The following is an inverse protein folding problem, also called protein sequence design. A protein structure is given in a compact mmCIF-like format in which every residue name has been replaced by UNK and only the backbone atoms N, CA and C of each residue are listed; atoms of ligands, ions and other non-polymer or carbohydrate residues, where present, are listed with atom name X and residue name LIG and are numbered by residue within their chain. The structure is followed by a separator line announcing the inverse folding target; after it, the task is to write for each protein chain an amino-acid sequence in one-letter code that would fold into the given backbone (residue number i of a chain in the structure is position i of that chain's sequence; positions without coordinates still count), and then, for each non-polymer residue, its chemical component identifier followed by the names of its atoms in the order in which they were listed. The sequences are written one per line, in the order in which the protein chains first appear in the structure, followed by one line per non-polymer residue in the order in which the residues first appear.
data_IF_006931864790
#
_entry.id   IF_006931864790
#
_cell.length_a   1.000
_cell.length_b   1.000
_cell.length_c   1.000
_cell.angle_alpha   90.00
_cell.angle_beta   90.00
_cell.angle_gamma   90.00
#
_symmetry.space_group_name_H-M   'P 1'
#
loop_
_entity.id
_entity.type
_entity.pdbx_description
1 polymer ?
#
# COMPACT_ATOMS: atom_id res chain seq x y z
N UNK A 1 -8.33 11.69 -4.52
CA UNK A 1 -7.24 10.65 -3.94
C UNK A 1 -5.53 11.32 -3.55
N UNK A 2 -5.14 10.96 -2.72
CA UNK A 2 -3.64 11.22 -3.04
C UNK A 2 -2.64 10.04 -2.73
N UNK A 3 -1.22 10.16 -3.02
CA UNK A 3 -0.75 9.18 -3.63
C UNK A 3 -0.01 8.66 -1.90
N UNK A 4 -0.47 9.44 -0.49
CA UNK A 4 -0.24 8.79 0.62
C UNK A 4 -1.03 7.75 1.14
N UNK A 5 -2.34 7.76 0.72
CA UNK A 5 -3.20 6.96 1.00
C UNK A 5 -3.22 5.38 0.22
N UNK A 6 -2.56 5.39 -1.09
CA UNK A 6 -1.66 4.50 -1.68
C UNK A 6 -0.72 3.50 -0.95
N UNK A 7 0.13 4.71 -0.60
CA UNK A 7 1.34 4.37 0.74
C UNK A 7 0.57 3.61 1.53
N UNK A 8 -0.79 4.03 2.22
CA UNK A 8 -1.22 3.58 3.86
C UNK A 8 -1.76 2.23 3.47
N UNK A 9 -2.60 2.25 2.35
CA UNK A 9 -3.35 1.01 1.54
C UNK A 9 -2.12 -0.06 1.70
N UNK A 10 -0.85 0.09 0.84
CA UNK A 10 -0.17 -0.64 0.31
C UNK A 10 0.85 -0.99 1.90
N UNK A 11 1.21 -0.17 2.51
CA UNK A 11 2.24 -0.44 3.87
C UNK A 11 1.50 -0.99 4.63
N UNK A 12 -0.15 -0.99 4.94
CA UNK A 12 -1.20 -2.25 5.57
C UNK A 12 -1.42 -3.06 5.36
N UNK A 13 -0.95 -3.45 4.05
CA UNK A 13 -2.19 -4.32 2.95
C UNK A 13 -3.64 -4.50 3.02
N UNK A 14 -4.33 -3.38 3.09
CA UNK A 14 -5.39 -2.37 3.14
C UNK A 14 -6.36 -2.82 1.40
N UNK A 15 -6.23 -3.97 0.80
CA UNK A 15 -6.55 -4.17 -0.27
C UNK A 15 -7.20 -5.62 -0.45
N UNK A 16 -7.89 -6.02 -1.64
CA UNK A 16 -8.69 -7.67 -1.92
C UNK A 16 -7.22 -8.23 -2.74
N UNK A 17 -6.52 -9.31 -1.69
CA UNK A 17 -5.74 -10.11 -2.07
C UNK A 17 -5.91 -11.10 -2.51
N UNK A 18 -6.87 -11.19 -2.92
CA UNK A 18 -7.20 -12.75 -3.88
C UNK A 18 -7.44 -12.60 -5.18
N UNK A 19 -6.36 -13.63 -5.70
CA UNK A 19 -6.37 -13.75 -6.91
C UNK A 19 -5.53 -12.49 -7.29
N UNK A 20 -4.36 -12.21 -6.94
CA UNK A 20 -3.34 -10.88 -7.33
C UNK A 20 -2.48 -11.17 -8.29
N UNK A 21 -2.85 -10.06 -9.21
CA UNK A 21 -2.24 -10.54 -10.74
C UNK A 21 -1.54 -8.98 -10.89
N UNK A 22 -0.34 -9.32 -11.43
CA UNK A 22 0.32 -7.87 -12.64
C UNK A 22 -0.61 -7.62 -13.38
N UNK A 23 -1.08 -6.51 -14.10
CA UNK A 23 -1.55 -6.01 -14.99
C UNK A 23 -1.29 -7.13 -16.27
N UNK A 24 -0.01 -7.36 -16.35
CA UNK A 24 0.38 -8.58 -17.14
C UNK A 24 -0.34 -9.81 -17.18
N UNK A 25 -0.96 -9.89 -16.14
CA UNK A 25 -1.67 -11.50 -15.47
C UNK A 25 -0.59 -12.63 -15.31
N UNK A 26 0.22 -12.19 -14.47
CA UNK A 26 1.43 -12.70 -13.95
C UNK A 26 1.04 -13.08 -12.05
N UNK A 27 1.00 -13.67 -11.45
CA UNK A 27 0.38 -13.99 -10.39
C UNK A 27 1.70 -13.10 -9.23
N UNK A 28 1.10 -12.72 -8.13
CA UNK A 28 2.02 -11.66 -6.80
C UNK A 28 1.22 -12.13 -5.72
N UNK A 29 2.68 -12.40 -5.37
CA UNK A 29 2.37 -13.19 -3.61
C UNK A 29 3.35 -11.51 -2.79
N UNK A 30 2.65 -11.15 -2.30
CA UNK A 30 3.15 -10.29 -1.42
C UNK A 30 4.26 -10.53 -0.13
N UNK A 31 4.93 -11.31 0.28
CA UNK A 31 5.90 -11.73 0.92
C UNK A 31 6.43 -10.77 2.26
N UNK A 32 6.68 -9.71 2.17
CA UNK A 32 6.73 -8.02 2.42
C UNK A 32 6.66 -7.17 1.61
N UNK A 33 6.08 -6.00 2.30
CA UNK A 33 5.49 -4.85 1.40
C UNK A 33 6.91 -4.13 1.33
N UNK A 34 7.86 -3.93 2.16
CA UNK A 34 8.75 -3.01 2.58
C UNK A 34 8.79 -2.08 3.07
N UNK A 35 9.97 -1.17 3.51
CA UNK A 35 10.00 0.04 4.55
C UNK A 35 9.85 0.95 3.84
N UNK A 36 8.65 1.86 3.99
CA UNK A 36 9.11 2.94 3.77
C UNK A 36 9.73 4.08 3.54
N UNK A 37 10.30 4.78 2.55
CA UNK A 37 11.62 5.33 2.48
C UNK A 37 10.88 6.92 2.38
N UNK A 38 11.66 7.60 3.39
CA UNK A 38 11.59 8.96 3.55
C UNK A 38 12.54 9.94 2.74
N UNK A 39 13.27 9.44 1.72
CA UNK A 39 14.89 10.02 1.14
C UNK A 39 14.13 9.88 -0.48
N UNK A 40 14.82 10.36 -1.05
CA UNK A 40 14.92 10.76 -2.89
C UNK A 40 15.02 8.89 -2.91
N UNK A 41 14.46 8.85 -4.40
CA UNK A 41 14.33 7.22 -4.45
C UNK A 41 13.01 6.45 -4.14
N UNK A 42 12.88 5.56 -4.97
CA UNK A 42 11.85 4.51 -4.97
C UNK A 42 10.95 5.07 -3.13
N UNK A 43 9.33 4.61 -3.40
CA UNK A 43 8.44 4.26 -2.02
C UNK A 43 9.15 3.80 -1.01
N UNK A 44 9.13 2.38 -1.52
CA UNK A 44 9.43 1.47 -0.42
C UNK A 44 10.69 0.55 -0.67
N UNK A 45 11.66 0.10 -0.14
CA UNK A 45 12.75 -0.49 -0.36
C UNK A 45 12.43 -1.78 0.43
N UNK A 46 13.56 -2.49 0.15
CA UNK A 46 13.47 -3.97 0.85
C UNK A 46 12.19 -4.80 0.63
N UNK A 47 11.29 -4.55 -0.36
CA UNK A 47 10.05 -5.42 -0.43
C UNK A 47 10.78 -6.88 -1.55
N UNK A 48 9.94 -7.87 -0.58
CA UNK A 48 10.07 -9.09 -0.89
C UNK A 48 8.61 -9.65 -1.44
N UNK A 49 8.65 -10.19 -3.13
CA UNK A 49 7.41 -10.39 -3.42
C UNK A 49 7.66 -11.56 -4.54
N UNK A 50 6.99 -12.34 -4.81
CA UNK A 50 7.15 -13.64 -5.36
C UNK A 50 6.03 -13.16 -6.79
N UNK A 51 6.82 -12.86 -7.75
CA UNK A 51 6.21 -13.04 -9.29
C UNK A 51 6.02 -13.81 -10.04
N UNK A 52 5.17 -14.84 -10.19
CA UNK A 52 4.87 -16.29 -11.17
C UNK A 52 5.65 -17.11 -9.83
N UNK A 53 6.50 -17.81 -10.36
CA UNK A 53 7.47 -18.59 -9.69
C UNK A 53 8.54 -17.88 -8.88
N UNK A 54 8.92 -16.71 -9.46
CA UNK A 54 10.69 -16.33 -9.19
C UNK A 54 10.55 -15.46 -7.56
N UNK A 55 11.00 -15.73 -7.08
CA UNK A 55 10.95 -14.35 -5.72
C UNK A 55 11.69 -13.21 -6.23
N UNK A 56 11.34 -12.19 -5.77
CA UNK A 56 11.97 -10.84 -6.21
C UNK A 56 12.42 -10.13 -4.46
N UNK A 57 13.69 -9.72 -4.77
CA UNK A 57 14.17 -8.68 -3.67
C UNK A 57 14.53 -7.51 -4.07
N UNK A 58 13.38 -6.38 -3.31
CA UNK A 58 13.90 -4.81 -4.71
C UNK A 58 12.80 -3.92 -4.07
N UNK A 59 12.60 -2.90 -4.87
CA UNK A 59 11.60 -1.33 -4.14
C UNK A 59 10.36 -1.78 -4.53
N UNK A 60 9.07 -1.14 -4.31
CA UNK A 60 7.65 -0.56 -4.80
C UNK A 60 8.10 0.90 -5.03
N UNK A 61 7.51 1.26 -5.92
CA UNK A 61 6.99 2.32 -6.60
C UNK A 61 5.27 2.76 -6.71
N UNK A 62 5.18 3.76 -6.04
CA UNK A 62 3.67 4.06 -5.99
C UNK A 62 3.23 5.02 -6.34
N UNK A 63 2.24 5.33 -7.64
CA UNK A 63 1.36 6.25 -8.40
C UNK A 63 0.45 6.44 -8.34
N UNK A 64 -0.23 7.35 -8.53
CA UNK A 64 -1.80 7.91 -8.98
C UNK A 64 -1.96 6.91 -10.19
N UNK A 65 -1.14 7.14 -11.55
CA UNK A 65 -1.19 6.41 -12.85
C UNK A 65 -0.19 6.03 -12.87
N UNK A 66 -0.21 5.22 -13.81
CA UNK A 66 1.24 4.41 -14.28
C UNK A 66 1.95 5.69 -15.28
N UNK A 67 1.53 6.34 -15.84
CA UNK A 67 2.05 7.55 -16.83
C UNK A 67 2.48 8.43 -15.57
N UNK A 68 2.40 8.65 -14.46
CA UNK A 68 2.95 9.31 -13.61
C UNK A 68 4.71 9.38 -13.64
N UNK A 69 4.85 7.70 -13.99
CA UNK A 69 6.60 7.45 -14.16
C UNK A 69 7.60 8.49 -14.80
N UNK A 70 6.81 8.62 -15.82
CA UNK A 70 7.62 9.01 -17.14
C UNK A 70 7.56 10.53 -16.41
N UNK A 71 6.68 11.52 -15.74
CA UNK A 71 5.97 12.92 -16.25
C UNK A 71 7.08 12.90 -14.59
N UNK A 72 7.39 12.14 -13.59
CA UNK A 72 8.88 12.37 -12.52
C UNK A 72 9.83 12.28 -13.42
N UNK A 73 10.51 11.32 -14.42
CA UNK A 73 11.87 11.38 -14.85
C UNK A 73 12.06 9.95 -14.36
N UNK A 74 11.78 9.02 -13.90
CA UNK A 74 11.61 7.91 -12.83
C UNK A 74 12.82 6.88 -14.14
N UNK A 75 11.84 6.81 -15.61
CA UNK A 75 12.26 6.16 -16.56
C UNK A 75 14.04 6.38 -17.26
N UNK A 76 14.38 7.57 -16.55
CA UNK A 76 16.28 8.03 -16.99
C UNK A 76 16.51 8.30 -15.51
N UNK A 77 16.22 8.01 -14.18
CA UNK A 77 16.78 7.63 -12.94
C UNK A 77 17.37 6.16 -12.74
N UNK A 78 18.39 5.90 -12.15
CA UNK A 78 18.90 4.38 -11.73
C UNK A 78 18.24 4.34 -10.66
N UNK A 79 18.30 5.32 -9.80
CA UNK A 79 17.75 4.89 -8.26
C UNK A 79 16.64 3.79 -8.52
N UNK A 80 15.85 4.16 -9.53
CA UNK A 80 14.87 3.47 -10.01
C UNK A 80 14.67 2.09 -10.18
N UNK A 81 15.97 1.37 -10.88
CA UNK A 81 16.16 0.54 -11.73
C UNK A 81 16.02 -0.91 -10.99
N UNK A 82 16.00 -0.45 -8.94
CA UNK A 82 15.49 -1.56 -8.26
C UNK A 82 14.11 -1.65 -8.41
N UNK A 83 13.44 -0.97 -8.18
CA UNK A 83 12.17 -1.06 -8.95
C UNK A 83 10.95 -2.21 -9.40
N UNK A 84 11.35 -3.51 -8.63
CA UNK A 84 10.44 -4.84 -9.05
C UNK A 84 9.00 -5.16 -9.12
N UNK A 85 7.79 -3.90 -8.66
CA UNK A 85 6.74 -3.88 -9.06
C UNK A 85 6.46 -2.23 -8.98
N UNK A 86 5.40 -1.95 -9.58
CA UNK A 86 5.05 -0.44 -9.88
C UNK A 86 3.35 -0.74 -9.36
N UNK A 87 3.08 -0.07 -8.03
CA UNK A 87 2.27 0.00 -7.45
C UNK A 87 1.00 1.14 -8.00
N UNK A 88 -0.12 1.39 -8.39
CA UNK A 88 -0.93 2.38 -8.96
C UNK A 88 -2.45 2.00 -9.04
N UNK A 89 -2.77 3.09 -8.29
CA UNK A 89 -4.42 3.48 -8.71
C UNK A 89 -4.61 2.60 -9.89
N UNK A 90 -4.35 3.52 -10.78
CA UNK A 90 -5.17 2.85 -12.61
C UNK A 90 -3.57 3.38 -13.09
N UNK A 91 -3.37 1.81 -14.11
CA UNK A 91 -2.93 1.44 -15.19
C UNK A 91 -2.62 2.21 -16.48
N UNK A 92 -2.41 3.24 -16.54
CA UNK A 92 -3.00 4.03 -17.80
C UNK A 92 -1.59 3.71 -18.83
N UNK A 93 -0.13 3.36 -18.15
CA UNK A 93 0.34 2.86 -19.54
C UNK A 93 1.43 1.68 -18.72
N UNK A 94 2.02 1.11 -19.89
CA UNK A 94 3.56 0.45 -19.58
C UNK A 94 4.58 1.23 -18.79
N UNK A 95 5.32 0.85 -18.26
CA UNK A 95 6.22 1.78 -17.63
C UNK A 95 7.84 0.74 -17.78
N UNK A 96 8.78 1.41 -17.83
CA UNK A 96 10.47 0.43 -18.14
C UNK A 96 11.45 1.07 -17.69
N UNK A 97 12.44 0.32 -17.27
CA UNK A 97 13.66 0.98 -15.99
C UNK A 97 14.62 1.56 -17.75
N UNK A 98 15.90 1.77 -17.16
CA UNK A 98 16.97 2.31 -17.65
C UNK A 98 17.20 1.15 -18.53
N UNK A 99 17.17 0.45 -18.36
CA UNK A 99 17.62 -0.96 -19.21
C UNK A 99 16.40 -1.51 -20.36
N UNK A 100 15.49 -1.14 -20.12
CA UNK A 100 14.42 -1.00 -21.44
C UNK A 100 13.61 -2.14 -20.62
N UNK A 101 13.76 -3.00 -19.87
CA UNK A 101 12.47 -3.59 -19.80
C UNK A 101 11.50 -3.78 -18.91
N UNK A 102 10.36 -3.55 -18.92
CA UNK A 102 9.03 -3.66 -18.67
C UNK A 102 9.61 -3.84 -16.82
N UNK A 103 8.70 -2.85 -16.08
CA UNK A 103 8.23 -3.01 -14.63
C UNK A 103 6.71 -3.90 -14.38
N UNK A 104 6.59 -4.92 -13.77
CA UNK A 104 5.40 -5.38 -13.88
C UNK A 104 4.06 -4.32 -12.73
N UNK A 105 3.11 -4.26 -13.43
CA UNK A 105 2.16 -2.86 -12.51
C UNK A 105 1.27 -3.97 -11.67
N UNK A 106 0.52 -3.30 -10.36
CA UNK A 106 -0.55 -3.95 -10.14
C UNK A 106 -1.59 -2.56 -9.82
N UNK A 107 -2.70 -2.68 -10.31
CA UNK A 107 -3.50 -1.78 -10.07
C UNK A 107 -4.49 -1.90 -8.97
N UNK A 108 -4.70 -1.32 -8.25
CA UNK A 108 -5.46 -0.96 -6.71
C UNK A 108 -6.77 -0.40 -7.28
N UNK A 109 -6.96 0.39 -8.03
CA UNK A 109 -8.48 0.50 -7.96
C UNK A 109 -9.82 -0.56 -8.17
N UNK A 110 -9.38 -1.60 -8.76
CA UNK A 110 -9.96 -2.63 -8.89
C UNK A 110 -10.39 -3.69 -6.86
N UNK A 111 -9.71 -3.37 -6.74
CA UNK A 111 -8.68 -3.85 -5.10
C UNK A 111 -9.57 -2.95 -3.95
N UNK A 112 -10.05 -1.56 -4.36
CA UNK A 112 -10.16 -1.11 -3.01
C UNK A 112 -11.69 -1.44 -2.34
N UNK A 113 -12.19 -1.38 -1.31
CA UNK A 113 -13.47 -1.19 -0.98
C UNK A 113 -13.64 0.23 -0.60
N UNK A 114 -14.67 0.36 -1.45
CA UNK A 114 -15.44 1.67 -1.88
C UNK A 114 -15.62 2.91 -0.97
N UNK A 115 -15.64 2.14 0.25
CA UNK A 115 -15.46 3.17 1.97
C UNK A 115 -14.49 3.54 2.58
N UNK A 116 -13.26 2.48 1.86
CA UNK A 116 -12.02 2.40 2.59
C UNK A 116 -11.40 3.93 2.62
N UNK A 117 -11.29 4.76 1.46
CA UNK A 117 -10.98 6.43 1.40
C UNK A 117 -11.39 7.10 1.86
N UNK A 118 -13.13 7.20 2.19
CA UNK A 118 -13.76 7.87 3.53
C UNK A 118 -13.38 7.67 4.69
N UNK A 119 -12.90 6.58 4.77
CA UNK A 119 -13.04 6.01 6.04
C UNK A 119 -11.39 6.65 6.64
N UNK A 120 -10.26 6.64 6.12
CA UNK A 120 -9.14 7.12 6.10
C UNK A 120 -8.97 7.93 6.22
N UNK A 121 -10.01 9.13 5.01
CA UNK A 121 -10.22 10.71 5.24
C UNK A 121 -10.81 10.72 6.81
N UNK A 122 -11.81 10.85 6.95
CA UNK A 122 -12.26 10.78 8.29
C UNK A 122 -11.28 10.04 9.39
N UNK A 123 -10.75 9.66 9.59
CA UNK A 123 -9.22 9.36 10.74
C UNK A 123 -8.42 10.52 10.32
N UNK A 124 -7.46 10.90 9.58
CA UNK A 124 -6.50 11.56 9.48
C UNK A 124 -7.13 13.23 9.64
N UNK A 125 -8.48 13.21 9.17
CA UNK A 125 -9.06 15.27 9.58
C UNK A 125 -9.47 15.03 10.50
N UNK A 126 -9.90 13.88 11.43
CA UNK A 126 -10.03 13.77 12.96
C UNK A 126 -9.79 15.00 14.11
N UNK A 127 -9.94 15.98 14.42
CA UNK A 127 -9.12 16.57 15.10
C UNK A 127 -8.53 16.42 16.57
N UNK A 128 -8.09 16.39 17.01
CA UNK A 128 -6.92 15.54 18.40
C UNK A 128 -7.40 15.58 19.58
N UNK A 129 -8.53 16.51 19.74
CA UNK A 129 -9.55 16.38 21.06
C UNK A 129 -10.41 15.63 20.98
N UNK A 130 -10.49 15.34 19.08
CA UNK A 130 -11.74 14.16 19.28
C UNK A 130 -11.81 12.97 20.39
N UNK A 131 -12.71 12.76 20.64
CA UNK A 131 -12.48 10.62 21.06
C UNK A 131 -12.28 9.93 20.31
N UNK A 132 -11.32 8.96 20.84
CA UNK A 132 -10.82 7.75 20.24
C UNK A 132 -11.91 7.59 18.71
N UNK A 133 -11.24 7.13 17.77
CA UNK A 133 -11.73 6.74 16.56
C UNK A 133 -12.89 5.39 16.80
N UNK A 134 -12.46 4.54 17.59
CA UNK A 134 -12.86 3.33 17.94
C UNK A 134 -14.01 3.65 19.09
N UNK A 135 -13.90 5.06 19.99
CA UNK A 135 -14.75 4.85 20.94
C UNK A 135 -16.76 4.99 20.76
N UNK A 136 -16.61 5.15 19.68
CA UNK A 136 -18.62 4.70 19.35
C UNK A 136 -18.61 3.31 19.19
N UNK A 137 -17.80 2.72 18.70
CA UNK A 137 -17.66 1.29 18.36
C UNK A 137 -17.41 0.07 20.02
N UNK A 138 -17.30 0.93 21.04
CA UNK A 138 -17.34 0.11 22.25
C UNK A 138 -18.13 -0.27 22.96
N UNK A 139 -20.15 0.08 22.54
CA UNK A 139 -21.07 -0.45 22.78
C UNK A 139 -21.38 -2.02 22.22
N UNK A 140 -20.15 -1.94 21.03
CA UNK A 140 -20.45 -3.20 19.92
C UNK A 140 -19.36 -4.09 20.56
N UNK A 141 -18.77 -4.08 21.74
CA UNK A 141 -18.19 -4.89 21.99
C UNK A 141 -18.66 -6.08 23.47
N UNK A 142 -18.67 -7.20 23.26
CA UNK A 142 -19.07 -7.57 24.69
C UNK A 142 -19.13 -7.55 25.25
N UNK A 143 -19.56 -7.41 26.76
CA UNK A 143 -19.29 -6.85 28.21
C UNK A 143 -18.26 -7.54 29.31
N UNK A 144 -18.14 -8.43 28.80
CA UNK A 144 -16.47 -9.99 29.40
C UNK A 144 -15.71 -9.21 28.59
N UNK A 145 -15.55 -9.37 27.66
CA UNK A 145 -14.12 -8.88 27.04
C UNK A 145 -14.09 -7.26 27.32
N UNK A 146 -14.91 -6.60 28.14
CA UNK A 146 -14.74 -4.74 28.40
C UNK A 146 -13.73 -5.25 29.35
N UNK A 147 -14.54 -5.94 30.68
CA UNK A 147 -14.57 -6.05 32.10
C UNK A 147 -13.25 -6.79 32.27
N UNK A 148 -12.62 -7.90 31.21
CA UNK A 148 -11.61 -8.56 31.53
C UNK A 148 -10.45 -7.56 31.12
N UNK A 149 -10.34 -6.53 30.02
CA UNK A 149 -9.22 -5.80 29.88
C UNK A 149 -9.22 -4.98 30.27
N UNK A 150 -10.45 -3.87 30.67
CA UNK A 150 -10.04 -3.17 32.03
C UNK A 150 -9.49 -3.84 33.38
N UNK A 151 -9.57 -4.54 34.10
CA UNK A 151 -8.93 -5.54 35.18
C UNK A 151 -7.71 -5.76 35.07
N UNK A 152 -7.14 -5.98 33.45
CA UNK A 152 -5.97 -6.43 33.21
C UNK A 152 -5.25 -5.11 32.90
N UNK A 153 -5.73 -3.76 32.75
CA UNK A 153 -5.37 -2.49 32.57
C UNK A 153 -4.81 -1.39 33.79
N UNK A 154 -5.92 -1.95 35.01
CA UNK A 154 -5.79 -1.79 36.35
C UNK A 154 -4.54 -2.56 37.49
N UNK A 155 -4.57 -3.28 36.71
CA UNK A 155 -3.53 -4.26 37.48
C UNK A 155 -1.90 -4.36 37.03
N UNK A 156 -1.76 -3.69 35.29
CA UNK A 156 -0.58 -3.41 35.26
C UNK A 156 0.05 -2.02 35.49
#
# INVERSE_FOLDING_TARGET
MREDFLHYVWQHQYFDKTALRTTGGEEIQVLRPGQRNADAGPDFLNARLRLGEVEWNGAVEIHLRASDWARHHHQTDKKYDQVVLHVVHDADADVRRTNGSLIPALALAPRLAPDLLGRYQALVQAPPAAALPCAPLLGQVPTLTRVLMTERALLE
#
